data_IF_691565510020
#
_entry.id   IF_691565510020
#
_cell.length_a   1.000
_cell.length_b   1.000
_cell.length_c   1.000
_cell.angle_alpha   90.00
_cell.angle_beta   90.00
_cell.angle_gamma   90.00
#
_symmetry.space_group_name_H-M   'P 1'
#
loop_
_entity.id
_entity.type
_entity.pdbx_description
1 polymer ?
#
# COMPACT_ATOMS: atom_id res chain seq x y z
N UNK A 1 12.09 30.69 23.51
CA UNK A 1 11.60 29.54 23.75
C UNK A 1 10.36 29.59 22.80
N UNK A 2 10.55 28.60 21.76
CA UNK A 2 9.45 28.66 21.05
C UNK A 2 8.28 27.71 22.18
N UNK A 3 6.94 28.13 21.46
CA UNK A 3 5.99 27.53 22.17
C UNK A 3 5.59 26.29 21.39
N UNK A 4 5.26 24.91 21.79
CA UNK A 4 4.59 24.09 21.16
C UNK A 4 3.36 24.08 20.77
N UNK A 5 3.04 24.21 19.61
CA UNK A 5 1.36 24.11 19.16
C UNK A 5 0.59 22.83 18.62
N UNK A 6 0.16 22.34 19.34
CA UNK A 6 -0.71 21.13 19.31
C UNK A 6 -1.70 21.15 18.24
N UNK A 7 -1.95 19.90 17.69
CA UNK A 7 -2.96 19.91 16.69
C UNK A 7 -4.18 20.06 16.88
N UNK A 8 -5.21 20.49 16.30
CA UNK A 8 -6.65 20.26 17.17
C UNK A 8 -6.74 19.13 16.25
N UNK A 9 -8.39 19.01 16.24
CA UNK A 9 -9.07 17.83 15.86
C UNK A 9 -9.22 18.06 14.49
N UNK A 10 -9.41 19.54 13.96
CA UNK A 10 -10.11 19.80 12.68
C UNK A 10 -8.86 19.79 12.28
N UNK A 11 -7.64 19.66 12.52
CA UNK A 11 -6.45 19.48 11.54
C UNK A 11 -5.98 17.93 11.28
N UNK A 12 -6.73 17.33 12.25
CA UNK A 12 -6.24 15.84 12.09
C UNK A 12 -7.55 15.21 11.63
N UNK A 13 -8.60 15.82 11.01
CA UNK A 13 -9.69 15.24 9.89
C UNK A 13 -9.73 15.99 8.62
N UNK A 14 -8.78 17.15 8.36
CA UNK A 14 -8.72 17.78 7.24
C UNK A 14 -8.09 16.71 6.01
N UNK A 15 -8.71 16.75 5.24
CA UNK A 15 -7.87 16.02 3.71
C UNK A 15 -6.76 16.41 3.27
N UNK A 16 -5.65 15.43 3.32
CA UNK A 16 -4.78 15.32 3.19
C UNK A 16 -5.28 15.29 1.43
N UNK A 17 -4.41 16.43 0.87
CA UNK A 17 -4.97 16.65 -1.01
C UNK A 17 -3.99 15.76 -1.53
N UNK A 18 -3.28 15.45 -1.73
CA UNK A 18 -2.08 14.57 -1.81
C UNK A 18 -2.48 13.21 -1.73
N UNK A 19 -3.50 12.31 -2.31
CA UNK A 19 -2.89 10.49 -2.10
C UNK A 19 -1.98 10.76 -3.00
N UNK A 20 -0.64 10.62 -2.32
CA UNK A 20 0.55 10.56 -2.81
C UNK A 20 0.41 8.84 -3.64
N UNK A 21 0.26 8.96 -5.01
CA UNK A 21 -0.35 8.23 -6.06
C UNK A 21 1.13 7.47 -6.81
N UNK A 22 1.63 6.70 -7.05
CA UNK A 22 2.63 6.45 -7.99
C UNK A 22 2.30 5.75 -9.31
N UNK A 23 3.28 5.50 -10.65
CA UNK A 23 3.04 4.88 -11.81
C UNK A 23 4.01 3.91 -11.90
N UNK A 24 3.24 2.81 -11.99
CA UNK A 24 4.13 1.50 -12.22
C UNK A 24 4.11 0.77 -13.40
N UNK A 25 5.50 0.98 -13.94
CA UNK A 25 5.46 0.19 -15.30
C UNK A 25 5.46 -1.35 -14.75
N UNK A 26 4.62 -1.91 -15.36
CA UNK A 26 3.90 -3.44 -15.50
C UNK A 26 5.76 -4.26 -16.27
N UNK A 27 6.00 -5.39 -16.08
CA UNK A 27 7.22 -6.40 -16.79
C UNK A 27 6.50 -6.38 -17.89
N UNK A 28 5.22 -6.63 -18.28
CA UNK A 28 3.88 -6.65 -19.37
C UNK A 28 4.62 -5.56 -20.49
N UNK A 29 4.90 -4.59 -20.18
CA UNK A 29 5.13 -3.06 -20.77
C UNK A 29 3.82 -2.23 -20.62
N UNK A 30 2.96 -2.71 -19.64
CA UNK A 30 1.69 -1.37 -19.26
C UNK A 30 1.80 -0.55 -18.33
N UNK A 31 1.38 0.56 -18.34
CA UNK A 31 1.45 1.33 -16.74
C UNK A 31 0.06 0.99 -16.10
N UNK A 32 0.18 1.14 -14.59
CA UNK A 32 -1.30 1.26 -13.93
C UNK A 32 -0.67 2.55 -12.46
N UNK A 33 -2.07 3.13 -12.14
CA UNK A 33 -1.72 4.34 -11.27
C UNK A 33 -2.25 3.50 -10.01
N UNK A 34 -0.71 3.51 -8.83
CA UNK A 34 -1.36 3.22 -7.31
C UNK A 34 -1.38 3.97 -6.56
N UNK A 35 -1.65 3.63 -5.36
CA UNK A 35 -1.35 4.47 -4.10
C UNK A 35 -1.17 3.78 -2.68
N UNK A 36 -0.62 4.34 -1.87
CA UNK A 36 -0.40 3.47 -0.37
C UNK A 36 -1.78 3.88 0.33
N UNK A 37 -1.97 2.83 0.76
CA UNK A 37 -3.18 2.49 1.58
C UNK A 37 -3.06 3.18 2.98
N UNK A 38 -4.07 3.96 3.58
CA UNK A 38 -3.86 3.88 4.68
C UNK A 38 -3.79 2.39 5.78
N UNK A 39 -3.40 3.01 7.71
CA UNK A 39 -3.62 2.67 8.49
C UNK A 39 -4.30 1.74 8.58
N UNK A 40 -5.76 1.70 8.33
CA UNK A 40 -7.22 1.35 8.46
C UNK A 40 -7.41 0.61 6.99
N UNK A 41 -7.23 0.63 6.10
CA UNK A 41 -7.52 -0.38 5.14
C UNK A 41 -5.88 -1.37 4.97
N UNK A 42 -5.25 -1.18 5.61
CA UNK A 42 -4.43 -2.41 5.90
C UNK A 42 -5.30 -3.13 6.96
N UNK A 43 -5.62 -2.85 8.12
CA UNK A 43 -5.59 -3.66 8.91
C UNK A 43 -7.47 -4.06 8.14
N UNK A 44 -8.23 -3.47 7.31
CA UNK A 44 -9.53 -4.44 6.66
C UNK A 44 -8.67 -5.09 5.74
N UNK A 45 -7.91 -5.11 5.52
CA UNK A 45 -6.91 -6.61 4.00
C UNK A 45 -6.96 -7.40 4.94
N UNK A 46 -6.15 -7.40 5.93
CA UNK A 46 -5.94 -8.36 6.97
C UNK A 46 -7.22 -9.52 7.42
N UNK A 47 -8.24 -8.11 8.05
CA UNK A 47 -9.89 -8.85 8.50
C UNK A 47 -10.46 -9.53 7.23
N UNK A 48 -10.52 -9.53 6.57
CA UNK A 48 -11.20 -9.77 5.09
C UNK A 48 -10.18 -11.15 4.84
N UNK A 49 -9.04 -11.35 5.32
CA UNK A 49 -8.03 -12.87 4.81
C UNK A 49 -8.42 -13.51 6.06
N UNK A 50 -9.09 -14.44 6.06
CA UNK A 50 -9.51 -15.98 6.67
C UNK A 50 -8.07 -16.43 7.14
N UNK A 51 -8.14 -17.03 8.47
CA UNK A 51 -6.80 -17.33 8.56
C UNK A 51 -5.33 -17.35 8.52
N UNK A 52 -5.18 -15.77 7.90
CA UNK A 52 -3.82 -15.02 7.60
C UNK A 52 -3.21 -15.71 6.14
N UNK A 53 -4.57 -15.90 5.06
CA UNK A 53 -4.23 -16.58 3.95
C UNK A 53 -3.62 -15.23 3.07
N UNK A 54 -2.21 -15.40 2.95
CA UNK A 54 -1.75 -13.80 2.38
C UNK A 54 -2.17 -13.67 0.90
N UNK A 55 -2.82 -14.54 -0.10
CA UNK A 55 -2.82 -14.49 -1.17
C UNK A 55 -4.20 -13.45 -1.16
N UNK A 56 -5.40 -14.02 -0.39
CA UNK A 56 -6.66 -12.73 0.17
C UNK A 56 -6.51 -11.75 0.68
N UNK A 57 -5.32 -11.55 1.63
CA UNK A 57 -4.70 -10.40 1.67
C UNK A 57 -3.99 -9.50 0.68
N UNK A 58 -3.19 -10.03 -0.49
CA UNK A 58 -2.49 -8.96 -1.55
C UNK A 58 -3.96 -9.03 -2.20
N UNK A 59 -4.72 -9.62 -2.62
CA UNK A 59 -6.00 -9.35 -3.34
C UNK A 59 -6.34 -8.22 -2.86
N UNK A 60 -6.89 -7.68 -1.62
CA UNK A 60 -7.52 -6.94 -1.51
C UNK A 60 -7.16 -5.86 -0.96
N UNK A 61 -5.57 -5.69 -0.35
CA UNK A 61 -4.50 -4.71 -0.78
C UNK A 61 -4.39 -4.20 -2.09
N UNK A 62 -4.07 -5.03 -3.02
CA UNK A 62 -4.61 -4.80 -4.77
C UNK A 62 -5.77 -4.06 -4.43
N UNK A 63 -7.04 -4.12 -4.15
CA UNK A 63 -8.25 -3.91 -4.97
C UNK A 63 -8.21 -2.51 -4.26
N UNK A 64 -7.95 -1.99 -3.13
CA UNK A 64 -7.52 -0.76 -2.41
C UNK A 64 -6.50 0.28 -2.60
N UNK A 65 -5.36 -0.34 -3.66
CA UNK A 65 -4.66 0.48 -3.66
C UNK A 65 -4.30 0.78 -5.20
N UNK A 66 -4.54 -0.07 -5.91
CA UNK A 66 -5.09 0.00 -7.44
C UNK A 66 -6.55 1.25 -7.98
N UNK A 67 -5.33 2.59 -8.59
CA UNK A 67 -6.78 3.77 -8.83
C UNK A 67 -7.06 3.23 -10.18
N UNK A 68 -5.44 3.17 -11.17
CA UNK A 68 -6.37 2.91 -12.49
C UNK A 68 -5.05 2.09 -13.03
N UNK A 69 -5.59 0.53 -13.60
CA UNK A 69 -7.34 0.76 -13.47
C UNK A 69 -8.15 0.51 -12.14
N UNK A 70 -9.30 0.73 -12.06
CA UNK A 70 -9.67 0.26 -10.80
C UNK A 70 -10.64 -1.44 -10.95
N UNK A 71 -9.86 -2.02 -10.33
CA UNK A 71 -10.68 -3.36 -9.98
C UNK A 71 -11.36 -3.68 -8.76
N UNK A 72 -12.17 -4.95 -9.12
CA UNK A 72 -12.96 -5.68 -7.71
C UNK A 72 -12.09 -6.27 -7.54
N UNK A 73 -11.78 -7.12 -6.13
CA UNK A 73 -11.72 -8.05 -5.22
C UNK A 73 -11.55 -9.33 -6.69
N UNK A 74 -12.49 -10.26 -7.08
CA UNK A 74 -12.72 -11.01 -7.98
C UNK A 74 -12.02 -10.76 -9.28
N UNK A 75 -11.92 -9.14 -9.81
CA UNK A 75 -10.82 -9.39 -10.76
C UNK A 75 -10.00 -9.45 -10.62
N UNK A 76 -9.37 -8.98 -9.31
CA UNK A 76 -7.54 -9.06 -9.01
C UNK A 76 -7.72 -10.81 -8.75
N UNK A 77 -8.22 -11.55 -8.26
CA UNK A 77 -7.95 -12.64 -7.96
C UNK A 77 -7.61 -13.46 -9.49
N UNK A 78 -8.68 -13.13 -10.24
CA UNK A 78 -8.39 -13.77 -11.90
C UNK A 78 -7.66 -13.00 -12.33
N UNK A 79 -6.42 -12.09 -12.06
CA UNK A 79 -5.74 -11.53 -12.25
C UNK A 79 -4.58 -12.30 -12.05
N UNK A 80 -4.37 -12.44 -10.68
CA UNK A 80 -3.42 -13.56 -10.07
C UNK A 80 -3.20 -15.09 -10.98
N UNK A 81 -4.46 -15.52 -10.88
CA UNK A 81 -4.60 -16.82 -11.62
C UNK A 81 -4.31 -16.71 -12.79
N UNK A 82 -3.95 -15.78 -13.64
CA UNK A 82 -3.28 -16.18 -15.12
C UNK A 82 -2.10 -16.70 -15.14
N UNK A 83 -1.63 -17.43 -15.65
CA UNK A 83 -0.94 -17.53 -16.41
C UNK A 83 0.26 -16.52 -16.87
N UNK A 84 1.74 -16.40 -16.44
CA UNK A 84 2.43 -15.64 -16.59
C UNK A 84 2.77 -13.87 -16.36
N UNK A 85 1.48 -13.19 -15.49
CA UNK A 85 0.89 -12.47 -15.17
C UNK A 85 1.00 -12.16 -13.84
N UNK A 86 1.65 -12.94 -12.81
CA UNK A 86 2.52 -13.13 -11.54
C UNK A 86 3.29 -11.90 -11.08
N UNK A 87 4.55 -11.65 -11.99
CA UNK A 87 5.15 -10.72 -11.79
C UNK A 87 4.72 -9.13 -11.86
N UNK A 88 3.26 -8.73 -12.95
CA UNK A 88 3.16 -7.97 -13.05
C UNK A 88 2.54 -7.69 -11.55
N UNK A 89 1.47 -8.57 -10.84
CA UNK A 89 0.76 -8.47 -9.77
C UNK A 89 1.93 -8.29 -8.61
N UNK A 90 3.40 -8.83 -8.30
CA UNK A 90 4.35 -8.59 -7.88
C UNK A 90 4.93 -7.24 -7.51
N UNK A 91 4.89 -6.50 -8.81
CA UNK A 91 5.26 -4.98 -9.03
C UNK A 91 4.45 -4.10 -8.34
N UNK A 92 3.03 -4.41 -8.32
CA UNK A 92 2.01 -3.29 -7.90
C UNK A 92 1.94 -3.67 -6.35
N UNK A 93 2.14 -4.96 -5.74
CA UNK A 93 2.17 -5.21 -4.80
C UNK A 93 3.12 -4.55 -4.05
N UNK A 94 4.20 -4.24 -4.46
CA UNK A 94 5.32 -4.05 -3.56
C UNK A 94 5.62 -2.59 -3.60
N UNK A 95 4.53 -2.05 -4.68
CA UNK A 95 4.44 -0.42 -4.84
C UNK A 95 3.37 0.29 -3.89
N UNK A 96 2.71 -0.60 -3.47
CA UNK A 96 1.63 -0.17 -2.76
C UNK A 96 1.93 -0.44 -1.10
N UNK A 97 2.83 -1.82 -0.69
CA UNK A 97 3.95 -1.81 0.33
C UNK A 97 4.68 -0.57 0.52
N UNK A 98 5.46 -0.36 -0.17
CA UNK A 98 6.58 0.93 -0.41
C UNK A 98 5.54 2.28 0.27
N UNK A 99 4.53 2.61 -0.25
CA UNK A 99 3.47 3.95 -0.51
C UNK A 99 3.12 4.11 0.93
N UNK A 100 2.73 2.37 1.46
CA UNK A 100 2.00 2.36 2.66
C UNK A 100 3.22 2.83 3.57
N UNK A 101 4.66 2.92 3.58
CA UNK A 101 5.69 2.52 4.73
C UNK A 101 5.56 1.14 4.42
N UNK A 102 5.37 0.12 4.22
CA UNK A 102 5.90 -1.56 4.81
C UNK A 102 6.35 -1.98 3.79
N UNK A 103 7.33 -0.93 3.11
CA UNK A 103 8.68 -1.44 1.97
C UNK A 103 9.67 -1.66 3.07
N UNK A 104 10.41 -2.34 2.11
CA UNK A 104 12.05 -3.18 2.82
C UNK A 104 12.70 -1.97 3.47
N UNK A 105 12.71 -1.02 3.13
CA UNK A 105 13.76 0.17 3.80
C UNK A 105 12.85 0.51 4.89
N UNK A 106 11.44 0.20 5.19
CA UNK A 106 11.04 0.47 6.63
C UNK A 106 11.84 -0.09 7.80
N UNK A 107 12.62 -1.59 7.45
CA UNK A 107 13.08 -2.73 8.86
C UNK A 107 14.31 -2.04 9.31
N UNK A 108 15.08 -0.73 8.64
CA UNK A 108 16.38 -0.33 9.09
C UNK A 108 16.26 1.22 9.72
N UNK A 109 15.92 1.55 10.99
CA UNK A 109 16.64 2.80 11.79
C UNK A 109 16.96 1.76 13.27
N UNK A 110 18.22 1.21 13.63
CA UNK A 110 18.74 1.30 14.68
C UNK A 110 18.86 2.02 15.43
N UNK A 111 18.36 2.50 16.54
CA UNK A 111 18.34 3.44 17.40
C UNK A 111 19.96 2.98 18.30
N UNK A 112 20.56 2.87 18.29
CA UNK A 112 22.12 2.41 18.95
C UNK A 112 23.48 2.56 18.52
N UNK A 113 23.69 4.25 17.64
CA UNK A 113 24.88 4.64 17.75
C UNK A 113 24.86 5.73 17.83
N UNK A 114 24.89 5.86 19.53
CA UNK A 114 25.65 7.32 19.66
C UNK A 114 25.78 7.34 20.75
N UNK A 115 27.23 6.87 21.84
CA UNK A 115 27.16 6.52 23.21
C UNK A 115 29.44 6.24 23.03
N UNK A 116 29.90 6.58 22.53
CA UNK A 116 31.50 7.20 23.17
C UNK A 116 31.12 8.30 24.43
#
# INVERSE_FOLDING_TARGET
MSQIEYASADDLLAEIEEESGADVALPSGKTVRVRGLSRYEWFLAGKLSPDGDGNVFETHMVQMGLVAPSMSAAQVEAWRKRPGRAPDLGAVSDKIRELSGHGEAAQKSDPGAAGE
#
